data_IF_006953357874
#
_entry.id   IF_006953357874
#
_cell.length_a   1.000
_cell.length_b   1.000
_cell.length_c   1.000
_cell.angle_alpha   90.00
_cell.angle_beta   90.00
_cell.angle_gamma   90.00
#
_symmetry.space_group_name_H-M   'P 1'
#
loop_
_entity.id
_entity.type
_entity.pdbx_description
1 polymer ?
#
# COMPACT_ATOMS: atom_id res chain seq x y z
N UNK A 1 20.91 -31.11 -40.27
CA UNK A 1 20.13 -30.42 -41.93
C UNK A 1 18.86 -31.10 -41.39
N UNK A 2 18.10 -30.67 -40.96
CA UNK A 2 17.14 -30.13 -41.67
C UNK A 2 16.19 -30.69 -42.29
N UNK A 3 15.36 -31.22 -42.98
CA UNK A 3 13.37 -30.57 -42.35
C UNK A 3 12.44 -31.70 -42.59
N UNK A 4 11.47 -31.31 -41.97
CA UNK A 4 10.32 -30.51 -41.92
C UNK A 4 8.90 -31.74 -43.08
N UNK A 5 7.80 -32.23 -42.42
CA UNK A 5 6.55 -31.90 -43.16
C UNK A 5 5.71 -31.93 -41.52
N UNK A 6 5.05 -30.65 -41.28
CA UNK A 6 3.63 -30.25 -42.31
C UNK A 6 2.45 -30.67 -42.25
N UNK A 7 1.86 -31.19 -41.18
CA UNK A 7 0.48 -31.36 -41.77
C UNK A 7 -0.40 -30.01 -40.75
N UNK A 8 -0.63 -29.14 -41.65
CA UNK A 8 -2.04 -28.47 -42.03
C UNK A 8 -2.64 -28.41 -41.04
N UNK A 9 -2.94 -27.78 -39.99
CA UNK A 9 -4.34 -27.36 -39.73
C UNK A 9 -4.00 -25.87 -39.27
N UNK A 10 -4.43 -25.16 -40.24
CA UNK A 10 -4.53 -23.41 -40.04
C UNK A 10 -5.70 -23.56 -39.64
N UNK A 11 -6.22 -22.94 -39.06
CA UNK A 11 -7.79 -22.61 -38.39
C UNK A 11 -7.02 -20.70 -37.91
N UNK A 12 -6.36 -19.99 -39.08
CA UNK A 12 -6.69 -18.01 -38.47
C UNK A 12 -7.96 -18.05 -38.24
N UNK A 13 -8.62 -17.12 -37.43
CA UNK A 13 -8.50 -15.89 -37.47
C UNK A 13 -9.33 -15.21 -36.39
N UNK A 14 -8.44 -13.81 -35.26
CA UNK A 14 -9.20 -12.89 -34.77
C UNK A 14 -8.36 -11.96 -34.92
N UNK A 15 -8.90 -10.91 -35.80
CA UNK A 15 -8.46 -9.65 -36.36
C UNK A 15 -8.25 -8.62 -35.27
N UNK A 16 -6.69 -7.78 -35.33
CA UNK A 16 -6.57 -6.91 -35.54
C UNK A 16 -6.86 -5.38 -34.40
N UNK A 17 -5.95 -5.24 -33.60
CA UNK A 17 -6.17 -3.64 -33.27
C UNK A 17 -7.24 -2.64 -32.68
N UNK A 18 -6.89 -2.31 -31.24
CA UNK A 18 -7.76 -1.13 -31.07
C UNK A 18 -5.84 -0.26 -30.41
N UNK A 19 -5.39 0.31 -31.25
CA UNK A 19 -4.72 1.79 -30.70
C UNK A 19 -5.53 2.56 -29.48
N UNK A 20 -5.09 2.95 -28.48
CA UNK A 20 -5.58 3.40 -27.49
C UNK A 20 -5.28 3.13 -25.84
N UNK A 21 -4.20 3.91 -25.39
CA UNK A 21 -3.67 4.20 -23.93
C UNK A 21 -2.73 3.16 -23.56
N UNK A 22 -1.75 3.87 -22.88
CA UNK A 22 -1.19 3.04 -21.72
C UNK A 22 -1.60 3.29 -20.59
N UNK A 23 -2.94 2.50 -19.62
CA UNK A 23 -2.98 2.03 -18.42
C UNK A 23 -2.46 0.76 -18.59
N UNK A 24 -1.03 0.36 -18.01
CA UNK A 24 -1.06 -1.23 -17.50
C UNK A 24 -1.91 -1.14 -16.44
N UNK A 25 -3.24 -2.31 -16.40
CA UNK A 25 -3.15 -2.28 -15.30
C UNK A 25 -2.24 -3.15 -14.62
N UNK A 26 -1.87 -2.36 -13.55
CA UNK A 26 -1.06 -2.74 -12.26
C UNK A 26 -1.80 -3.89 -11.97
N UNK A 27 -1.36 -5.14 -12.31
CA UNK A 27 -2.48 -6.30 -11.92
C UNK A 27 -2.06 -5.95 -10.24
N UNK A 28 -2.88 -5.63 -9.37
CA UNK A 28 -2.46 -5.61 -8.19
C UNK A 28 -1.52 -6.66 -7.44
N UNK A 29 -0.60 -6.93 -7.22
CA UNK A 29 0.14 -7.75 -7.45
C UNK A 29 -0.30 -7.85 -5.78
N UNK A 30 -0.89 -9.47 -5.37
CA UNK A 30 -1.61 -9.58 -4.55
C UNK A 30 -0.38 -8.90 -2.94
N UNK A 31 -0.96 -8.50 -2.42
CA UNK A 31 0.07 -7.56 -1.33
C UNK A 31 0.71 -8.67 -0.07
N UNK A 32 2.17 -8.67 -0.11
CA UNK A 32 2.61 -9.98 0.27
C UNK A 32 2.13 -10.18 1.70
N UNK A 33 1.99 -11.06 1.91
CA UNK A 33 1.64 -11.81 3.56
C UNK A 33 2.05 -11.15 4.63
N UNK A 34 3.46 -10.66 4.38
CA UNK A 34 4.50 -9.55 5.38
C UNK A 34 3.64 -8.43 5.50
N UNK A 35 3.24 -7.89 4.42
CA UNK A 35 2.66 -5.83 4.49
C UNK A 35 1.67 -6.33 5.09
N UNK A 36 0.31 -7.03 4.96
CA UNK A 36 -0.25 -7.38 5.60
C UNK A 36 -0.80 -7.38 7.41
N UNK A 37 0.13 -8.22 7.59
CA UNK A 37 0.94 -8.74 8.92
C UNK A 37 1.53 -7.03 9.58
N UNK A 38 1.85 -6.43 9.14
CA UNK A 38 3.38 -5.10 9.29
C UNK A 38 1.96 -4.47 9.27
N UNK A 39 1.10 -4.01 8.58
CA UNK A 39 -0.04 -3.04 8.94
C UNK A 39 -1.07 -3.56 9.76
N UNK A 40 -1.01 -4.55 10.19
CA UNK A 40 -2.15 -5.27 11.16
C UNK A 40 -1.43 -5.04 12.66
N UNK A 41 -0.18 -4.80 12.69
CA UNK A 41 0.80 -4.76 13.22
C UNK A 41 1.04 -3.62 14.71
N UNK A 42 1.23 -3.01 12.96
CA UNK A 42 1.01 -1.14 13.01
C UNK A 42 -0.20 -0.39 13.87
N UNK A 43 -1.54 -1.46 13.93
CA UNK A 43 -2.10 -0.98 14.71
C UNK A 43 -2.52 -0.93 16.34
N UNK A 44 -1.28 -1.85 16.27
CA UNK A 44 -1.23 -2.37 17.68
C UNK A 44 -0.03 -1.18 18.46
N UNK A 45 1.05 -0.15 17.68
CA UNK A 45 2.18 0.67 17.84
C UNK A 45 1.67 2.10 17.74
N UNK A 46 2.27 3.47 18.23
CA UNK A 46 2.17 4.05 18.18
C UNK A 46 2.85 4.29 17.05
N UNK A 47 2.71 5.84 16.18
CA UNK A 47 3.24 6.67 15.07
C UNK A 47 4.50 6.96 15.62
N UNK A 48 5.70 6.57 15.95
CA UNK A 48 6.78 7.10 16.19
C UNK A 48 8.19 7.54 15.42
N UNK A 49 7.88 6.14 14.35
CA UNK A 49 9.23 5.77 13.83
C UNK A 49 9.90 5.29 13.94
N UNK A 50 9.73 4.70 15.04
CA UNK A 50 10.40 3.60 16.12
C UNK A 50 10.16 2.11 16.16
N UNK A 51 8.41 1.96 16.02
CA UNK A 51 8.31 0.33 15.65
C UNK A 51 8.30 0.00 14.80
N UNK A 52 9.12 -1.63 14.79
CA UNK A 52 9.65 -2.52 14.05
C UNK A 52 8.38 -2.73 12.62
N UNK A 53 6.97 -2.58 13.01
CA UNK A 53 6.51 -2.64 11.81
C UNK A 53 6.27 -1.67 10.90
N UNK A 54 6.36 -0.40 11.71
CA UNK A 54 6.54 0.89 11.03
C UNK A 54 7.56 1.06 9.96
N UNK A 55 8.58 0.70 10.59
CA UNK A 55 9.93 0.14 9.97
C UNK A 55 10.33 -0.62 8.72
N UNK A 56 9.43 -1.67 8.74
CA UNK A 56 9.19 -2.53 7.75
C UNK A 56 8.18 -2.31 6.71
N UNK A 57 7.04 -1.52 7.38
CA UNK A 57 6.21 -0.48 5.92
C UNK A 57 7.29 0.29 5.16
N UNK A 58 8.09 1.20 5.88
CA UNK A 58 8.85 2.15 5.61
C UNK A 58 9.69 1.87 3.82
N UNK A 59 10.27 0.87 4.43
CA UNK A 59 11.19 -0.27 3.47
C UNK A 59 10.79 -0.56 2.30
N UNK A 60 9.31 0.18 1.79
CA UNK A 60 8.97 -0.89 0.46
C UNK A 60 8.23 0.74 -0.06
N UNK A 61 7.77 0.47 -1.31
CA UNK A 61 7.26 1.46 -2.23
C UNK A 61 5.89 0.94 -1.53
N UNK A 62 5.23 0.30 -1.56
CA UNK A 62 4.52 -0.20 -1.01
C UNK A 62 3.66 -0.23 0.09
N UNK A 63 4.41 -0.38 0.67
CA UNK A 63 4.31 0.03 2.38
C UNK A 63 4.38 1.27 3.31
N UNK A 64 5.29 2.43 2.18
CA UNK A 64 5.13 3.46 2.33
C UNK A 64 3.98 4.28 1.84
N UNK A 65 2.99 3.61 0.81
CA UNK A 65 1.44 4.03 0.40
C UNK A 65 0.50 3.22 1.58
N UNK A 66 0.76 2.62 2.49
CA UNK A 66 -0.11 1.69 2.82
C UNK A 66 0.12 2.69 4.32
N UNK A 67 1.46 2.89 5.20
CA UNK A 67 1.38 3.89 5.95
C UNK A 67 1.13 5.50 5.41
N UNK A 68 1.22 5.88 4.05
CA UNK A 68 0.51 7.40 3.71
C UNK A 68 -0.82 6.85 4.19
N UNK A 69 -2.03 6.18 3.71
CA UNK A 69 -2.90 5.79 3.70
C UNK A 69 -3.70 5.94 5.20
N UNK A 70 -2.80 5.26 6.32
CA UNK A 70 -3.34 4.86 7.79
C UNK A 70 -2.76 6.46 8.24
N UNK A 71 -1.81 7.18 7.92
CA UNK A 71 -1.52 8.21 8.63
C UNK A 71 -2.51 9.35 7.75
N UNK A 72 -3.07 9.34 6.92
CA UNK A 72 -4.07 10.84 6.25
C UNK A 72 -5.29 10.15 6.63
N UNK A 73 -5.68 8.96 7.16
CA UNK A 73 -7.18 8.40 8.31
C UNK A 73 -7.06 9.01 9.64
N UNK A 74 -5.50 8.63 10.31
CA UNK A 74 -5.71 8.96 11.45
C UNK A 74 -5.33 9.80 11.98
N UNK A 75 -4.28 10.91 11.34
CA UNK A 75 -4.05 12.53 11.95
C UNK A 75 -4.57 13.45 11.45
N UNK A 76 -4.77 14.36 11.93
CA UNK A 76 -5.40 15.71 11.43
C UNK A 76 -4.75 16.36 10.45
N UNK A 77 -5.51 17.16 9.68
CA UNK A 77 -4.45 18.07 8.64
C UNK A 77 -3.83 18.91 9.43
N UNK A 78 -2.75 19.36 8.55
CA UNK A 78 -1.46 19.84 9.31
C UNK A 78 -0.66 19.28 10.34
N UNK A 79 -0.74 18.18 10.95
CA UNK A 79 -0.35 16.98 10.98
C UNK A 79 0.27 16.26 10.47
N UNK A 80 2.02 15.94 10.49
CA UNK A 80 2.50 14.95 9.87
C UNK A 80 3.28 13.81 10.53
N UNK A 81 3.65 12.73 10.26
CA UNK A 81 4.16 11.55 10.56
C UNK A 81 5.49 11.64 9.89
N UNK A 82 6.77 11.98 10.45
CA UNK A 82 8.33 12.01 9.65
C UNK A 82 8.52 10.45 10.16
N UNK A 83 9.09 9.77 9.47
CA UNK A 83 9.87 8.42 9.88
C UNK A 83 11.10 8.58 9.06
N UNK A 84 12.26 7.75 9.23
CA UNK A 84 13.76 7.63 8.77
C UNK A 84 13.47 6.01 8.38
N UNK A 85 14.09 5.37 7.29
CA UNK A 85 14.45 4.39 7.04
C UNK A 85 15.45 3.70 7.14
N UNK A 86 15.98 2.52 7.19
CA UNK A 86 17.27 1.95 7.55
C UNK A 86 18.47 2.66 7.29
N UNK A 87 18.07 3.27 6.17
CA UNK A 87 19.23 3.67 4.89
C UNK A 87 19.21 5.01 5.47
N UNK A 88 18.66 5.59 6.38
CA UNK A 88 19.01 7.09 6.71
C UNK A 88 17.83 7.47 5.70
N UNK A 89 16.89 7.46 5.03
CA UNK A 89 16.05 8.28 3.92
C UNK A 89 14.71 8.19 4.50
N UNK A 90 15.03 10.14 5.33
CA UNK A 90 13.46 10.46 5.44
C UNK A 90 12.29 10.71 4.57
N UNK A 91 11.24 9.97 5.21
CA UNK A 91 10.07 10.06 4.34
C UNK A 91 8.92 10.91 5.90
N UNK A 92 7.71 11.91 4.80
CA UNK A 92 6.85 12.73 5.58
C UNK A 92 5.76 12.25 5.10
N UNK A 93 4.69 11.58 5.76
CA UNK A 93 3.08 11.23 5.87
C UNK A 93 2.03 12.13 6.32
N UNK A 94 1.49 13.22 5.42
CA UNK A 94 0.40 14.32 5.63
C UNK A 94 -0.87 13.70 6.59
N UNK A 95 -1.09 13.72 7.71
CA UNK A 95 -2.39 13.93 8.22
C UNK A 95 -3.92 14.38 7.21
N UNK A 96 -5.06 13.81 7.51
CA UNK A 96 -6.29 14.35 7.23
C UNK A 96 -7.39 14.22 7.84
N UNK A 97 -7.99 13.53 7.82
CA UNK A 97 -9.24 13.13 8.73
C UNK A 97 -9.05 12.97 10.19
N UNK A 98 -8.35 12.99 11.16
CA UNK A 98 -7.82 13.29 12.49
C UNK A 98 -8.98 12.16 13.28
N UNK A 99 -8.95 10.64 12.77
CA UNK A 99 -9.92 10.08 13.25
C UNK A 99 -9.15 8.85 14.48
N UNK A 100 -7.82 9.66 14.55
CA UNK A 100 -6.67 8.41 16.04
C UNK A 100 -5.88 10.05 16.45
N UNK A 101 -6.04 11.03 16.67
CA UNK A 101 -4.98 12.18 16.70
C UNK A 101 -3.69 12.46 17.57
N UNK A 102 -4.22 11.20 18.73
CA UNK A 102 -2.75 11.13 19.59
C UNK A 102 -2.30 9.35 19.47
N UNK A 103 -2.12 9.00 17.81
CA UNK A 103 -1.54 7.82 17.51
C UNK A 103 -0.37 8.18 17.31
N UNK A 104 0.40 9.50 17.10
CA UNK A 104 1.82 9.65 17.91
C UNK A 104 1.98 9.72 18.71
N UNK A 105 1.54 9.92 19.64
CA UNK A 105 2.18 9.95 21.10
C UNK A 105 1.94 8.33 21.58
N UNK A 106 0.53 7.96 21.28
CA UNK A 106 0.11 6.35 21.66
C UNK A 106 -0.38 5.85 21.15
N UNK A 107 -0.25 4.27 21.49
CA UNK A 107 -1.37 3.49 20.66
C UNK A 107 -2.89 3.91 20.55
N UNK A 108 -3.45 2.99 19.08
CA UNK A 108 -4.59 3.75 19.33
C UNK A 108 -5.14 3.13 20.16
N UNK A 109 -6.61 3.51 20.77
CA UNK A 109 -7.47 2.40 21.66
C UNK A 109 -8.17 2.05 20.77
N UNK A 110 -9.49 1.17 20.63
CA UNK A 110 -10.25 -0.12 19.95
C UNK A 110 -10.77 0.55 18.90
N UNK A 111 -11.71 1.69 19.47
CA UNK A 111 -12.58 2.81 18.85
C UNK A 111 -11.73 3.60 17.83
N UNK A 112 -10.54 3.92 17.99
CA UNK A 112 -9.94 4.81 16.75
C UNK A 112 -9.41 3.53 15.97
N UNK A 113 -8.88 2.50 16.21
CA UNK A 113 -8.52 1.84 15.42
C UNK A 113 -9.86 1.34 14.35
N UNK A 114 -11.02 0.58 15.00
CA UNK A 114 -12.16 0.67 14.23
C UNK A 114 -12.25 1.72 13.33
N UNK A 115 -12.27 2.88 13.77
CA UNK A 115 -12.74 4.22 12.84
C UNK A 115 -11.49 4.24 11.50
N UNK A 116 -10.38 4.11 11.95
CA UNK A 116 -9.35 4.20 10.63
C UNK A 116 -9.55 3.21 9.58
N UNK A 117 -10.06 1.81 10.45
CA UNK A 117 -10.01 0.82 9.20
C UNK A 117 -11.40 0.70 8.60
N UNK A 118 -12.37 1.60 9.20
CA UNK A 118 -13.24 1.58 8.19
C UNK A 118 -13.48 3.18 6.84
N UNK A 119 -12.08 3.54 7.59
CA UNK A 119 -11.29 4.60 6.56
C UNK A 119 -10.99 3.78 5.18
N UNK A 120 -10.06 3.26 6.12
CA UNK A 120 -9.13 2.59 4.93
C UNK A 120 -10.07 1.58 4.09
N UNK A 121 -11.37 1.16 4.37
CA UNK A 121 -12.06 0.44 3.68
C UNK A 121 -12.89 0.76 2.52
N UNK A 122 -13.04 2.38 2.87
CA UNK A 122 -13.80 3.59 2.37
C UNK A 122 -13.20 4.03 1.05
N UNK A 123 -11.54 3.72 1.31
CA UNK A 123 -11.15 4.26 0.45
C UNK A 123 -9.95 3.11 -0.41
N UNK A 124 -10.61 1.85 -0.27
CA UNK A 124 -10.28 0.89 -1.51
C UNK A 124 -11.49 0.02 -2.38
N UNK A 125 -12.44 0.88 -1.76
CA UNK A 125 -14.20 0.40 -2.29
C UNK A 125 -14.11 1.68 -3.78
#
# INVERSE_FOLDING_TARGET
MSGSEIEMKTMALIAAILAGCGAEPGLAEPTPPSLERDAAALAAHRLDGGSLPQMRLLGTPRGRDVLARVVSCALPRGTALTAITRDGTPYSFAGGLGLAPGWIEHAPSGAERARVTACLRLRDA
#
